data_IF_411223840901
#
_entry.id   IF_411223840901
#
_cell.length_a   1.000
_cell.length_b   1.000
_cell.length_c   1.000
_cell.angle_alpha   90.00
_cell.angle_beta   90.00
_cell.angle_gamma   90.00
#
_symmetry.space_group_name_H-M   'P 1'
#
loop_
_entity.id
_entity.type
_entity.pdbx_description
1 polymer ?
#
# COMPACT_ATOMS: atom_id res chain seq x y z
N UNK A 1 -20.47 -13.56 -14.15
CA UNK A 1 -19.11 -13.34 -14.76
C UNK A 1 -17.61 -12.61 -13.73
N UNK A 2 -16.98 -13.80 -13.78
CA UNK A 2 -15.62 -13.71 -13.11
C UNK A 2 -15.05 -12.26 -13.25
N UNK A 3 -15.02 -11.20 -12.23
CA UNK A 3 -14.27 -9.76 -12.87
C UNK A 3 -13.01 -10.41 -12.78
N UNK A 4 -12.02 -10.46 -14.26
CA UNK A 4 -10.38 -10.21 -14.02
C UNK A 4 -9.74 -9.32 -13.17
N UNK A 5 -9.34 -9.71 -12.72
CA UNK A 5 -8.43 -9.43 -11.75
C UNK A 5 -7.15 -9.32 -12.62
N UNK A 6 -6.79 -7.84 -11.71
CA UNK A 6 -6.03 -7.04 -12.69
C UNK A 6 -4.47 -8.01 -12.00
N UNK A 7 -3.58 -8.68 -12.69
CA UNK A 7 -2.76 -9.43 -12.74
C UNK A 7 -1.80 -8.62 -11.89
N UNK A 8 -1.33 -8.89 -10.38
CA UNK A 8 -0.35 -7.89 -9.34
C UNK A 8 0.82 -7.49 -10.21
N UNK A 9 1.22 -6.24 -10.54
CA UNK A 9 1.68 -5.94 -11.51
C UNK A 9 3.36 -5.60 -11.19
N UNK A 10 3.74 -6.03 -10.00
CA UNK A 10 5.03 -5.80 -9.62
C UNK A 10 5.77 -7.54 -9.32
N UNK A 11 4.85 -8.83 -9.03
CA UNK A 11 5.48 -10.24 -9.58
C UNK A 11 5.82 -10.49 -8.20
N UNK A 12 6.48 -11.74 -8.07
CA UNK A 12 6.61 -12.56 -6.93
C UNK A 12 8.24 -12.98 -6.37
N UNK A 13 9.29 -12.18 -6.69
CA UNK A 13 10.08 -12.32 -7.28
C UNK A 13 11.05 -12.34 -5.90
N UNK A 14 12.07 -12.93 -5.72
CA UNK A 14 13.35 -12.46 -3.97
C UNK A 14 13.46 -10.67 -4.15
N UNK A 15 14.13 -10.43 -5.37
CA UNK A 15 14.04 -9.00 -5.58
C UNK A 15 12.83 -7.95 -5.08
N UNK A 16 11.83 -8.59 -6.06
CA UNK A 16 10.36 -7.64 -5.46
C UNK A 16 9.92 -7.84 -3.77
N UNK A 17 10.65 -9.19 -3.09
CA UNK A 17 10.67 -9.13 -1.85
C UNK A 17 11.62 -8.19 -1.01
N UNK A 18 12.50 -7.95 -1.31
CA UNK A 18 13.88 -7.17 -0.36
C UNK A 18 13.41 -5.96 -1.03
N UNK A 19 12.66 -4.95 -1.96
CA UNK A 19 12.00 -3.69 -2.23
C UNK A 19 10.93 -3.46 -1.33
N UNK A 20 9.82 -4.93 -1.66
CA UNK A 20 8.94 -4.88 -0.21
C UNK A 20 9.29 -4.04 1.02
N UNK A 21 10.51 -4.70 1.72
CA UNK A 21 10.63 -5.04 2.99
C UNK A 21 11.45 -3.26 2.85
N UNK A 22 12.21 -2.71 2.42
CA UNK A 22 12.69 -1.47 2.25
C UNK A 22 11.44 -0.32 2.01
N UNK A 23 10.66 -0.46 1.59
CA UNK A 23 9.15 0.16 0.87
C UNK A 23 8.68 0.17 3.01
N UNK A 24 8.49 -1.03 3.40
CA UNK A 24 7.92 -0.96 4.65
C UNK A 24 8.27 -0.58 5.57
N UNK A 25 9.65 -0.25 5.45
CA UNK A 25 10.10 0.53 6.66
C UNK A 25 10.10 1.62 6.63
N UNK A 26 10.45 2.03 5.11
CA UNK A 26 10.00 3.59 5.20
C UNK A 26 8.54 4.26 5.81
N UNK A 27 7.31 3.22 5.47
CA UNK A 27 6.48 3.83 5.19
C UNK A 27 5.57 3.17 6.98
N UNK A 28 6.04 2.28 7.49
CA UNK A 28 5.88 1.79 9.18
C UNK A 28 5.87 2.91 9.68
N UNK A 29 6.61 4.18 10.40
CA UNK A 29 6.23 5.02 10.93
C UNK A 29 4.85 6.30 10.70
N UNK A 30 4.75 5.85 9.33
CA UNK A 30 3.46 6.62 8.73
C UNK A 30 1.97 6.20 8.83
N UNK A 31 2.11 4.68 8.71
CA UNK A 31 1.44 3.74 9.43
C UNK A 31 1.26 3.71 10.44
N UNK A 32 1.67 3.35 11.35
CA UNK A 32 1.72 3.28 12.91
C UNK A 32 1.27 4.64 13.43
N UNK A 33 1.75 5.94 12.89
CA UNK A 33 0.80 7.15 13.38
C UNK A 33 -0.27 6.71 13.05
N UNK A 34 -0.85 6.62 11.31
CA UNK A 34 -2.17 6.77 11.03
C UNK A 34 -2.94 5.79 11.59
N UNK A 35 -2.74 4.46 12.10
CA UNK A 35 -3.76 3.81 13.04
C UNK A 35 -3.72 4.45 14.11
N UNK A 36 -2.56 4.41 14.71
CA UNK A 36 -2.76 5.05 16.27
C UNK A 36 -3.87 6.01 16.67
N UNK A 37 -3.75 7.07 15.38
CA UNK A 37 -4.67 8.22 15.51
C UNK A 37 -6.06 8.23 14.77
N UNK A 38 -6.32 6.89 14.01
CA UNK A 38 -7.40 6.35 13.40
C UNK A 38 -8.50 5.70 15.00
N UNK A 39 -7.35 5.39 15.76
CA UNK A 39 -8.06 4.90 17.59
C UNK A 39 -7.52 3.15 17.77
N UNK A 40 -6.99 2.98 16.65
CA UNK A 40 -6.49 1.22 16.93
C UNK A 40 -6.12 1.12 17.79
N UNK A 41 -6.62 0.42 19.14
CA UNK A 41 -6.00 0.17 20.37
C UNK A 41 -5.68 -1.41 21.00
N UNK A 42 -5.92 -1.66 22.21
CA UNK A 42 -5.36 -2.56 22.86
C UNK A 42 -6.89 -3.32 23.28
N UNK A 43 -6.84 -4.61 22.62
CA UNK A 43 -7.91 -5.39 22.79
C UNK A 43 -8.52 -5.55 21.57
N UNK A 44 -8.20 -5.40 20.52
CA UNK A 44 -9.45 -4.74 19.66
C UNK A 44 -9.13 -6.31 18.52
N UNK A 45 -9.97 -6.55 18.02
CA UNK A 45 -10.16 -7.51 16.89
C UNK A 45 -10.46 -6.57 15.19
N UNK A 46 -9.00 -6.74 14.62
CA UNK A 46 -8.34 -6.26 13.58
C UNK A 46 -9.28 -7.39 12.47
N UNK A 47 -9.39 -6.52 11.26
CA UNK A 47 -8.94 -7.30 10.03
C UNK A 47 -7.82 -6.40 9.00
N UNK A 48 -6.70 -7.01 8.81
CA UNK A 48 -5.85 -6.24 7.58
C UNK A 48 -6.23 -7.15 6.72
N UNK A 49 -6.51 -6.08 5.53
CA UNK A 49 -6.92 -7.09 4.43
C UNK A 49 -5.46 -6.60 3.18
N UNK A 50 -5.57 -7.56 2.05
CA UNK A 50 -4.25 -7.54 1.14
C UNK A 50 -2.63 -7.42 2.46
N UNK A 51 -2.53 -8.12 2.83
CA UNK A 51 -1.52 -8.09 4.08
C UNK A 51 -0.44 -8.31 3.42
N UNK A 52 0.06 -8.81 2.47
CA UNK A 52 1.21 -8.67 1.82
C UNK A 52 2.17 -9.73 2.75
N UNK A 53 3.27 -9.15 3.11
CA UNK A 53 4.24 -10.66 3.78
C UNK A 53 3.96 -9.84 5.54
N UNK A 54 2.90 -9.28 5.82
CA UNK A 54 2.47 -8.90 7.14
C UNK A 54 2.78 -7.49 7.67
N UNK A 55 3.54 -6.53 6.67
CA UNK A 55 4.20 -5.54 7.29
C UNK A 55 3.25 -5.01 8.33
N UNK A 56 1.82 -4.28 8.02
CA UNK A 56 0.70 -4.13 8.41
C UNK A 56 0.23 -4.48 9.71
N UNK A 57 0.14 -6.16 9.24
CA UNK A 57 -0.68 -6.92 10.27
C UNK A 57 0.67 -6.30 11.38
N UNK A 58 1.60 -6.72 11.63
CA UNK A 58 2.83 -6.47 12.64
C UNK A 58 2.67 -5.19 13.59
N UNK A 59 2.54 -4.22 12.94
CA UNK A 59 1.97 -2.78 13.04
C UNK A 59 0.86 -2.86 14.06
N UNK A 60 -0.28 -3.79 13.45
CA UNK A 60 -1.42 -3.44 14.41
C UNK A 60 -1.52 -4.63 15.22
N UNK A 61 -1.02 -5.55 15.33
CA UNK A 61 -0.84 -6.76 16.36
C UNK A 61 -0.20 -6.19 17.28
N UNK A 62 1.00 -5.14 17.17
CA UNK A 62 1.74 -4.13 18.67
C UNK A 62 0.93 -3.77 18.90
N UNK A 63 0.44 -2.95 18.51
CA UNK A 63 -1.06 -1.69 19.00
C UNK A 63 -2.29 -2.51 19.61
N UNK A 64 -2.70 -3.66 19.06
CA UNK A 64 -3.38 -4.22 19.58
C UNK A 64 -3.02 -5.69 21.10
N UNK A 65 -1.88 -5.50 21.14
CA UNK A 65 -1.34 -6.56 21.73
C UNK A 65 -1.97 -7.60 22.15
N UNK A 66 -1.75 -8.51 23.36
CA UNK A 66 -1.83 -9.84 23.49
C UNK A 66 -3.49 -10.10 23.99
N UNK A 67 -4.19 -9.43 24.24
CA UNK A 67 -5.58 -9.26 24.87
C UNK A 67 -6.60 -9.13 23.37
N UNK A 68 -5.70 -8.51 22.09
CA UNK A 68 -6.53 -8.51 20.43
C UNK A 68 -5.85 -9.35 19.69
N UNK A 69 -6.42 -9.45 18.44
CA UNK A 69 -5.99 -9.93 17.64
C UNK A 69 -6.03 -9.38 16.09
N UNK A 70 -5.27 -9.57 15.15
CA UNK A 70 -5.13 -9.50 13.92
C UNK A 70 -5.59 -10.45 12.66
N UNK A 71 -6.50 -10.43 12.13
CA UNK A 71 -6.99 -11.69 11.18
C UNK A 71 -6.39 -10.94 9.61
N UNK A 72 -5.32 -12.03 8.92
CA UNK A 72 -5.15 -10.98 8.20
C UNK A 72 -5.22 -11.84 6.75
N UNK A 73 -5.63 -10.73 5.50
CA UNK A 73 -6.05 -11.97 4.45
C UNK A 73 -5.36 -11.04 2.96
N UNK A 74 -4.70 -12.20 2.12
CA UNK A 74 -4.63 -11.96 0.99
C UNK A 74 -4.71 -13.07 -0.22
N UNK A 75 -4.68 -12.48 -1.19
CA UNK A 75 -5.10 -13.15 -2.70
C UNK A 75 -4.01 -14.24 -2.58
N UNK A 76 -2.96 -14.02 -2.74
CA UNK A 76 -1.22 -14.92 -3.00
C UNK A 76 -0.87 -15.65 -1.36
N UNK A 77 -0.94 -17.31 -1.89
CA UNK A 77 -0.38 -17.90 -0.85
C UNK A 77 0.93 -18.06 -0.46
N UNK A 78 1.92 -17.30 -1.17
CA UNK A 78 3.54 -17.35 -0.92
C UNK A 78 3.80 -16.07 -0.34
N UNK A 79 2.79 -14.89 -0.29
CA UNK A 79 3.22 -13.93 0.81
C UNK A 79 2.32 -14.22 1.89
N UNK A 80 1.09 -15.15 1.95
CA UNK A 80 0.57 -15.16 3.59
C UNK A 80 1.79 -16.30 4.27
N UNK A 81 2.88 -17.72 3.51
CA UNK A 81 3.36 -18.39 4.23
C UNK A 81 4.69 -17.22 4.55
N UNK A 82 4.83 -16.34 4.28
CA UNK A 82 6.02 -15.39 4.16
C UNK A 82 5.57 -14.61 5.69
N UNK A 83 4.22 -14.22 5.15
CA UNK A 83 3.78 -13.21 6.75
C UNK A 83 4.02 -13.95 7.43
N UNK A 84 3.21 -15.31 7.85
CA UNK A 84 3.02 -16.25 8.66
C UNK A 84 4.42 -16.69 9.43
N UNK A 85 5.45 -16.95 8.56
CA UNK A 85 6.94 -17.10 8.97
C UNK A 85 7.03 -16.03 9.61
N UNK A 86 7.29 -14.51 9.45
CA UNK A 86 7.99 -13.42 9.91
C UNK A 86 7.19 -12.91 11.21
N UNK A 87 5.60 -13.69 10.91
CA UNK A 87 4.88 -13.37 12.67
C UNK A 87 5.50 -14.12 13.53
N UNK A 88 5.56 -15.46 13.38
CA UNK A 88 6.45 -16.05 14.20
C UNK A 88 7.92 -15.78 14.56
N UNK A 89 8.06 -15.12 13.48
CA UNK A 89 10.51 -14.96 14.03
C UNK A 89 10.08 -14.03 15.20
N UNK A 90 9.42 -12.51 14.69
CA UNK A 90 8.92 -11.82 15.48
C UNK A 90 8.07 -11.75 16.77
N UNK A 91 7.48 -13.38 17.00
CA UNK A 91 7.22 -13.38 18.29
C UNK A 91 5.39 -13.04 18.31
N UNK A 92 5.22 -12.40 17.24
CA UNK A 92 3.56 -12.28 17.40
C UNK A 92 2.56 -13.32 17.42
N UNK A 93 2.17 -13.63 18.63
CA UNK A 93 0.94 -14.97 18.37
C UNK A 93 -0.61 -14.43 18.70
N UNK A 94 -0.36 -13.44 18.35
CA UNK A 94 -1.88 -12.85 18.28
C UNK A 94 -2.77 -12.34 16.70
N UNK A 95 -1.66 -13.40 16.05
CA UNK A 95 -2.04 -13.11 14.83
C UNK A 95 -2.56 -14.29 14.03
N UNK A 96 -3.30 -14.24 12.61
CA UNK A 96 -3.60 -15.19 11.77
C UNK A 96 -3.65 -14.71 10.34
N UNK A 97 -3.76 -15.85 9.98
CA UNK A 97 -2.75 -15.05 8.49
C UNK A 97 -3.72 -16.43 7.33
N UNK A 98 -5.02 -15.86 6.52
CA UNK A 98 -5.54 -16.97 5.90
C UNK A 98 -5.80 -16.33 4.20
N UNK A 99 -5.94 -17.07 3.24
CA UNK A 99 -5.68 -17.14 1.61
C UNK A 99 -7.30 -16.87 1.60
N UNK A 100 -7.60 -15.33 1.46
CA UNK A 100 -8.73 -15.13 0.70
C UNK A 100 -9.01 -13.77 -0.23
N UNK A 101 -10.10 -13.67 -0.72
CA UNK A 101 -10.43 -12.71 -1.82
C UNK A 101 -11.27 -11.92 -0.76
N UNK A 102 -10.88 -10.76 -0.73
CA UNK A 102 -11.69 -9.37 -0.41
C UNK A 102 -12.92 -9.68 -0.72
N UNK A 103 -13.05 -9.82 -1.64
CA UNK A 103 -14.67 -9.22 -2.05
C UNK A 103 -15.49 -10.31 -1.49
N UNK A 104 -15.03 -11.56 -1.37
CA UNK A 104 -15.52 -13.07 -1.17
C UNK A 104 -15.83 -13.37 0.33
N UNK A 105 -14.70 -12.53 0.95
CA UNK A 105 -14.38 -12.76 2.74
C UNK A 105 -15.51 -12.34 3.36
N UNK A 106 -15.95 -13.13 4.10
CA UNK A 106 -17.30 -12.90 4.90
C UNK A 106 -16.86 -13.49 6.44
N UNK A 107 -17.43 -12.96 7.64
CA UNK A 107 -16.94 -13.43 8.90
C UNK A 107 -18.57 -13.31 9.65
N UNK A 108 -19.41 -14.32 10.36
CA UNK A 108 -20.08 -14.27 11.33
C UNK A 108 -20.19 -13.05 12.30
N UNK A 109 -18.62 -12.81 12.90
CA UNK A 109 -18.66 -12.05 13.78
C UNK A 109 -17.69 -10.95 13.62
N UNK A 110 -18.30 -9.66 13.82
CA UNK A 110 -18.19 -8.12 13.34
C UNK A 110 -16.88 -7.93 13.50
N UNK A 111 -15.52 -7.23 13.58
CA UNK A 111 -14.69 -6.57 13.89
C UNK A 111 -14.71 -5.30 14.18
N UNK A 112 -13.59 -5.06 15.08
CA UNK A 112 -13.50 -3.74 15.91
C UNK A 112 -13.16 -2.89 14.82
N UNK A 113 -12.23 -3.01 14.41
CA UNK A 113 -11.76 -2.67 12.99
C UNK A 113 -11.04 -3.27 11.90
N UNK A 114 -10.75 -2.67 10.94
CA UNK A 114 -11.15 -3.21 9.11
C UNK A 114 -9.41 -2.04 8.90
N UNK A 115 -8.72 -2.57 8.26
CA UNK A 115 -7.10 -1.87 7.75
C UNK A 115 -6.38 -2.39 6.90
N UNK A 116 -6.04 -1.67 6.06
CA UNK A 116 -5.22 -1.64 4.61
C UNK A 116 -4.41 -1.12 4.22
N UNK A 117 -3.08 -1.34 3.26
CA UNK A 117 -2.67 -0.52 2.75
C UNK A 117 -1.91 -0.78 1.46
N UNK A 118 -2.40 0.23 0.47
CA UNK A 118 -1.99 0.04 -0.97
C UNK A 118 -2.23 -1.38 -1.53
N UNK A 119 -3.83 -1.25 -1.01
CA UNK A 119 -4.75 -2.79 -1.33
C UNK A 119 -6.11 -2.01 -2.89
N UNK A 120 -6.73 -1.25 -2.07
CA UNK A 120 -7.43 -0.78 -3.25
C UNK A 120 -7.54 -0.50 -4.66
N UNK A 121 -6.22 0.37 -5.08
CA UNK A 121 -5.51 0.39 -6.68
C UNK A 121 -5.67 -0.84 -7.15
N UNK A 122 -5.81 -2.19 -6.65
CA UNK A 122 -5.79 -3.34 -7.90
C UNK A 122 -7.13 -3.93 -7.35
N UNK A 123 -8.28 -2.93 -7.10
CA UNK A 123 -9.71 -4.12 -7.02
C UNK A 123 -10.34 -3.10 -8.00
N UNK A 124 -11.17 -4.29 -8.90
CA UNK A 124 -11.78 -3.57 -10.04
C UNK A 124 -13.15 -2.42 -9.02
N UNK A 125 -13.87 -2.36 -8.10
CA UNK A 125 -14.50 -1.06 -7.97
C UNK A 125 -13.94 -1.26 -6.44
N UNK A 126 -13.30 0.01 -5.94
CA UNK A 126 -13.21 0.08 -4.81
C UNK A 126 -14.33 0.63 -3.74
N UNK A 127 -15.34 1.21 -4.68
CA UNK A 127 -16.34 1.50 -3.72
C UNK A 127 -17.62 0.56 -3.14
N UNK A 128 -17.18 -0.32 -4.36
CA UNK A 128 -18.21 -1.86 -3.45
C UNK A 128 -17.61 -2.58 -2.65
N UNK A 129 -15.88 -2.73 -2.30
CA UNK A 129 -15.56 -2.93 -1.42
C UNK A 129 -15.38 -2.41 -0.27
N UNK A 130 -15.47 -1.21 -0.19
CA UNK A 130 -15.33 -0.54 1.03
C UNK A 130 -16.63 -0.39 1.62
N UNK A 131 -17.95 -0.42 0.98
CA UNK A 131 -19.44 -0.82 0.94
C UNK A 131 -19.51 -2.22 1.71
N UNK A 132 -18.53 -3.13 1.66
CA UNK A 132 -18.68 -4.83 1.42
C UNK A 132 -17.81 -4.64 3.31
N UNK A 133 -16.87 -3.94 3.57
CA UNK A 133 -15.96 -3.55 4.79
C UNK A 133 -16.80 -3.10 5.92
N UNK A 134 -17.40 -1.97 5.58
CA UNK A 134 -18.65 -1.44 6.25
C UNK A 134 -19.65 -2.24 6.88
N UNK A 135 -19.60 -3.37 5.96
CA UNK A 135 -21.11 -4.07 6.34
C UNK A 135 -19.86 -5.70 7.70
N UNK A 136 -18.75 -5.46 7.30
CA UNK A 136 -18.22 -6.46 8.05
C UNK A 136 -17.94 -5.79 10.01
N UNK A 137 -17.87 -4.29 9.94
CA UNK A 137 -17.60 -3.74 11.13
C UNK A 137 -19.05 -3.64 12.37
N UNK A 138 -18.37 -3.90 13.23
CA UNK A 138 -19.75 -3.71 14.65
C UNK A 138 -19.58 -2.03 14.64
N UNK A 139 -20.98 -1.75 15.13
CA UNK A 139 -21.67 -0.55 15.32
C UNK A 139 -20.33 0.35 15.91
N UNK A 140 -20.15 1.22 15.86
CA UNK A 140 -18.66 2.47 16.42
C UNK A 140 -17.11 1.67 15.84
N UNK A 141 -17.82 0.66 15.13
CA UNK A 141 -16.45 -0.06 14.29
C UNK A 141 -15.51 0.88 13.70
N UNK A 142 -13.92 0.66 13.37
CA UNK A 142 -13.39 1.76 12.62
C UNK A 142 -12.76 0.98 11.28
N UNK A 143 -12.89 1.74 10.31
CA UNK A 143 -12.37 1.41 8.60
C UNK A 143 -11.17 2.60 8.88
N UNK A 144 -9.60 2.34 8.69
CA UNK A 144 -8.53 2.74 8.32
C UNK A 144 -7.95 2.00 7.36
N UNK A 145 -7.73 3.31 5.77
CA UNK A 145 -7.34 2.63 4.61
C UNK A 145 -6.33 3.50 4.40
N UNK A 146 -5.05 2.88 3.59
CA UNK A 146 -3.83 3.91 3.16
C UNK A 146 -3.63 3.52 1.66
N UNK A 147 -3.83 4.21 0.56
CA UNK A 147 -3.73 4.56 -0.45
C UNK A 147 -2.92 5.50 -1.19
N UNK A 148 -2.02 5.05 -2.49
CA UNK A 148 -1.24 5.94 -3.01
C UNK A 148 -2.33 7.30 -4.03
N UNK A 149 -1.32 8.45 -3.32
CA UNK A 149 -1.33 9.37 -4.54
C UNK A 149 -0.81 10.03 -5.20
N UNK A 150 -0.98 9.56 -6.76
CA UNK A 150 0.34 9.77 -7.69
C UNK A 150 0.19 11.26 -8.31
N UNK A 151 -0.92 11.83 -8.00
CA UNK A 151 -1.14 12.95 -8.45
C UNK A 151 0.27 14.19 -7.09
N UNK A 152 0.00 13.95 -6.22
CA UNK A 152 1.01 14.68 -5.22
C UNK A 152 2.41 14.20 -5.61
N UNK A 153 2.68 12.90 -5.83
CA UNK A 153 3.83 12.46 -5.68
C UNK A 153 4.32 13.31 -7.26
N UNK A 154 3.75 13.06 -8.50
CA UNK A 154 4.37 13.94 -9.39
C UNK A 154 4.34 14.99 -9.41
N UNK A 155 3.71 16.05 -8.69
CA UNK A 155 3.42 17.17 -8.36
C UNK A 155 4.76 17.91 -7.20
N UNK A 156 5.21 16.76 -6.23
CA UNK A 156 5.88 17.18 -5.48
C UNK A 156 7.63 16.88 -6.26
N UNK A 157 7.66 16.10 -7.32
CA UNK A 157 8.68 15.34 -8.07
C UNK A 157 9.07 16.46 -9.12
N UNK A 158 8.15 17.43 -9.88
CA UNK A 158 8.22 18.25 -10.87
C UNK A 158 9.58 19.20 -10.95
N UNK A 159 10.45 19.58 -9.52
CA UNK A 159 11.62 20.08 -9.80
C UNK A 159 13.01 19.05 -10.35
N UNK A 160 12.67 17.69 -9.98
CA UNK A 160 13.82 17.01 -10.63
C UNK A 160 13.30 16.35 -12.08
N UNK A 161 13.53 16.86 -12.75
CA UNK A 161 12.81 16.37 -14.47
C UNK A 161 13.42 14.84 -14.36
N UNK A 162 14.60 14.35 -14.46
CA UNK A 162 14.38 12.85 -14.31
C UNK A 162 13.60 11.99 -13.81
N UNK A 163 13.84 12.48 -12.00
CA UNK A 163 12.93 11.79 -11.44
C UNK A 163 11.44 11.60 -11.64
N UNK A 164 11.08 13.06 -12.32
CA UNK A 164 9.81 13.03 -12.73
C UNK A 164 9.26 12.48 -13.82
N UNK A 165 10.24 12.36 -14.60
CA UNK A 165 10.38 11.06 -15.98
C UNK A 165 10.08 9.15 -15.12
N UNK A 166 10.79 9.06 -14.43
CA UNK A 166 10.75 7.71 -13.87
C UNK A 166 9.65 7.47 -12.95
N UNK A 167 9.42 8.25 -12.67
CA UNK A 167 7.57 8.09 -11.85
C UNK A 167 6.58 8.39 -12.47
N UNK A 168 6.54 9.21 -13.49
CA UNK A 168 5.49 9.27 -14.48
C UNK A 168 5.54 7.40 -15.11
N UNK A 169 7.02 6.99 -15.75
CA UNK A 169 6.95 5.26 -15.75
C UNK A 169 6.53 4.72 -15.08
N UNK A 170 7.01 4.56 -13.74
CA UNK A 170 6.51 4.03 -12.36
C UNK A 170 4.81 4.02 -12.52
N UNK A 171 3.87 5.02 -12.41
CA UNK A 171 2.87 4.86 -12.75
C UNK A 171 2.03 5.05 -13.89
N UNK A 172 2.38 4.60 -15.42
CA UNK A 172 1.93 4.75 -16.20
C UNK A 172 1.50 2.54 -16.27
N UNK A 173 3.03 2.50 -16.04
CA UNK A 173 3.01 0.62 -15.62
C UNK A 173 2.07 0.06 -14.31
N UNK A 174 1.82 1.00 -14.14
CA UNK A 174 0.54 0.50 -12.86
C UNK A 174 -0.52 0.78 -13.35
N UNK A 175 -1.10 1.70 -14.29
CA UNK A 175 -2.02 1.99 -15.01
C UNK A 175 -2.10 1.05 -15.97
N UNK A 176 -1.24 1.05 -16.89
CA UNK A 176 -1.42 0.02 -17.89
C UNK A 176 -1.39 -1.71 -17.31
N UNK A 177 -1.39 -2.15 -15.98
CA UNK A 177 -1.15 -3.46 -15.12
C UNK A 177 -2.83 -3.12 -14.73
N UNK A 178 -3.51 -2.36 -14.70
CA UNK A 178 -5.19 -2.36 -14.33
C UNK A 178 -5.26 -1.44 -13.06
N UNK A 179 -4.25 -1.09 -12.34
CA UNK A 179 -4.36 -0.44 -10.98
C UNK A 179 -5.08 1.10 -11.02
N UNK A 180 -5.59 1.12 -10.35
CA UNK A 180 -6.07 2.43 -9.98
C UNK A 180 -5.23 3.53 -9.95
N UNK A 181 -5.17 4.39 -10.26
CA UNK A 181 -4.21 5.77 -9.92
C UNK A 181 -4.92 7.13 -9.51
N UNK A 182 -6.23 6.76 -9.28
CA UNK A 182 -6.93 8.18 -8.77
C UNK A 182 -7.74 7.92 -7.26
N UNK A 183 -6.64 7.29 -6.67
CA UNK A 183 -7.41 6.27 -5.06
C UNK A 183 -7.78 7.84 -4.05
N UNK A 184 -6.88 9.08 -4.53
CA UNK A 184 -7.98 10.12 -3.70
C UNK A 184 -8.96 10.52 -3.69
N UNK A 185 -9.90 10.17 -4.64
CA UNK A 185 -11.08 11.04 -5.02
C UNK A 185 -12.07 9.75 -4.72
N UNK A 186 -11.51 8.40 -4.76
CA UNK A 186 -11.94 7.15 -4.62
C UNK A 186 -12.37 6.74 -3.46
N UNK A 187 -11.15 7.12 -2.90
CA UNK A 187 -11.49 6.44 -1.42
C UNK A 187 -12.25 7.07 -0.18
N UNK A 188 -12.46 8.95 -0.48
CA UNK A 188 -13.51 9.43 0.27
C UNK A 188 -14.79 8.97 -0.23
N UNK A 189 -15.24 9.05 -1.66
CA UNK A 189 -16.13 9.02 -2.35
C UNK A 189 -16.51 7.19 -1.70
N UNK A 190 -15.92 6.43 -1.80
CA UNK A 190 -16.03 4.97 -1.01
C UNK A 190 -16.56 4.78 0.18
N UNK A 191 -16.08 6.36 1.45
CA UNK A 191 -16.59 5.82 2.87
C UNK A 191 -17.62 6.52 2.59
N UNK A 192 -18.14 7.74 2.11
CA UNK A 192 -19.30 8.99 2.16
C UNK A 192 -20.84 7.85 1.56
N UNK A 193 -20.07 7.18 0.17
CA UNK A 193 -21.17 5.69 -0.08
C UNK A 193 -21.53 4.84 0.82
N UNK A 194 -20.47 4.49 1.56
CA UNK A 194 -20.63 3.23 2.54
C UNK A 194 -22.05 3.67 4.00
N UNK A 195 -21.64 4.59 4.21
CA UNK A 195 -22.54 5.77 5.16
C UNK A 195 -21.76 5.96 6.55
N UNK A 196 -20.51 6.33 6.20
CA UNK A 196 -19.54 6.79 7.04
C UNK A 196 -19.88 8.40 7.32
N UNK A 197 -20.11 8.55 8.42
CA UNK A 197 -20.19 10.23 8.86
C UNK A 197 -18.22 11.02 8.79
N UNK A 198 -18.21 11.85 7.89
CA UNK A 198 -17.29 12.90 8.55
C UNK A 198 -15.64 12.06 8.01
N UNK A 199 -15.32 11.12 7.08
CA UNK A 199 -13.96 10.51 7.78
C UNK A 199 -13.66 11.73 7.28
N UNK A 200 -12.03 11.33 8.12
CA UNK A 200 -11.05 11.84 8.28
C UNK A 200 -10.28 11.70 7.40
N UNK A 201 -9.51 12.56 6.83
CA UNK A 201 -8.50 12.38 5.51
C UNK A 201 -7.32 12.88 5.42
N UNK A 202 -5.79 12.03 5.66
CA UNK A 202 -4.49 12.43 5.70
C UNK A 202 -3.67 12.48 4.59
N UNK A 203 -2.80 13.12 4.01
CA UNK A 203 -1.49 13.23 2.76
C UNK A 203 -0.34 12.89 3.88
N UNK A 204 0.27 12.30 3.69
CA UNK A 204 1.29 12.14 3.84
C UNK A 204 2.67 11.71 2.73
N UNK A 205 3.90 11.87 2.38
CA UNK A 205 4.66 12.00 1.48
C UNK A 205 5.81 11.95 2.39
N UNK A 206 6.39 10.70 2.37
CA UNK A 206 7.85 10.52 2.90
C UNK A 206 8.95 10.89 1.99
N UNK A 207 9.86 11.19 2.88
CA UNK A 207 11.31 11.98 2.28
C UNK A 207 12.04 11.64 3.16
N UNK A 208 13.56 11.92 2.27
CA UNK A 208 14.45 11.15 2.50
C UNK A 208 15.78 11.47 1.80
N UNK A 209 16.82 11.05 2.45
CA UNK A 209 18.33 11.37 1.28
C UNK A 209 19.51 10.60 1.65
N UNK A 210 19.08 9.45 2.58
CA UNK A 210 19.83 7.78 3.05
C UNK A 210 20.13 7.04 1.45
N UNK A 211 21.31 6.51 1.33
CA UNK A 211 21.15 5.57 0.19
C UNK A 211 20.28 4.39 0.03
N UNK A 212 19.18 4.05 1.58
CA UNK A 212 18.29 3.11 1.34
C UNK A 212 17.32 4.01 0.50
N UNK A 213 16.56 4.76 1.15
CA UNK A 213 15.60 5.94 0.72
C UNK A 213 16.01 6.10 -0.88
N UNK A 214 17.26 6.56 -1.37
CA UNK A 214 17.30 7.13 -2.89
C UNK A 214 17.01 5.69 -3.43
N UNK A 215 17.48 4.40 -3.13
CA UNK A 215 17.28 3.52 -4.30
C UNK A 215 15.72 2.94 -4.07
N UNK A 216 14.75 3.45 -3.98
CA UNK A 216 12.95 2.55 -3.39
C UNK A 216 12.50 3.40 -4.92
N UNK A 217 12.73 4.47 -5.76
CA UNK A 217 12.07 4.67 -7.26
C UNK A 217 12.85 3.77 -8.33
N UNK A 218 14.22 3.93 -8.32
CA UNK A 218 14.64 2.70 -9.23
C UNK A 218 14.74 1.70 -9.13
N UNK A 219 14.59 0.87 -8.12
CA UNK A 219 14.49 -0.35 -7.49
C UNK A 219 12.40 -0.64 -7.73
N UNK A 220 11.44 0.27 -7.42
CA UNK A 220 10.34 0.45 -7.94
C UNK A 220 10.55 0.18 -9.64
N UNK A 221 10.67 0.56 -10.35
CA UNK A 221 10.75 0.63 -11.62
C UNK A 221 11.38 -0.73 -12.46
N UNK A 222 12.74 -0.81 -11.93
CA UNK A 222 13.12 -2.37 -11.96
C UNK A 222 12.29 -3.36 -12.05
N UNK A 223 11.17 -3.34 -10.72
CA UNK A 223 10.44 -4.18 -10.07
C UNK A 223 9.09 -4.23 -10.80
N UNK A 224 8.67 -3.33 -11.94
CA UNK A 224 7.94 -2.71 -13.03
C UNK A 224 8.28 -3.17 -14.44
N UNK A 225 9.71 -3.22 -14.62
CA UNK A 225 9.98 -4.11 -16.07
C UNK A 225 9.36 -5.20 -16.82
N UNK A 226 9.10 -6.13 -16.37
CA UNK A 226 8.13 -7.26 -16.78
C UNK A 226 6.87 -6.98 -17.82
N UNK A 227 6.38 -5.87 -16.90
CA UNK A 227 5.39 -5.33 -16.91
C UNK A 227 5.46 -4.17 -18.23
N UNK A 228 6.14 -3.27 -17.72
CA UNK A 228 6.90 -2.40 -19.23
C UNK A 228 6.47 -2.94 -20.20
N UNK A 229 7.48 -3.81 -20.20
CA UNK A 229 7.95 -4.96 -21.36
C UNK A 229 6.49 -5.48 -22.11
N UNK A 230 5.79 -6.45 -21.35
CA UNK A 230 4.78 -6.93 -21.65
C UNK A 230 3.45 -5.78 -22.22
N UNK A 231 3.28 -4.34 -21.47
CA UNK A 231 2.45 -3.87 -22.42
C UNK A 231 3.26 -2.89 -23.10
N UNK A 232 4.12 -2.82 -23.74
CA UNK A 232 5.32 -2.48 -24.80
C UNK A 232 5.11 -0.74 -24.21
N UNK A 233 5.04 -0.77 -23.16
CA UNK A 233 5.18 0.99 -22.47
C UNK A 233 6.30 1.72 -23.02
N UNK A 234 6.24 3.12 -23.69
CA UNK A 234 7.69 3.54 -24.24
C UNK A 234 8.40 3.93 -23.22
N UNK A 235 9.43 3.71 -22.53
CA UNK A 235 10.61 3.83 -21.91
C UNK A 235 11.97 4.60 -22.22
N UNK A 236 12.07 4.60 -23.75
CA UNK A 236 13.58 4.70 -24.06
C UNK A 236 13.87 6.28 -23.73
N UNK A 237 12.90 7.56 -23.29
CA UNK A 237 13.34 8.54 -22.99
C UNK A 237 14.16 8.52 -21.30
N UNK A 238 14.29 7.63 -20.99
CA UNK A 238 14.77 7.05 -19.85
C UNK A 238 15.97 6.90 -19.64
N UNK A 239 16.41 7.03 -21.17
CA UNK A 239 17.91 6.53 -21.74
C UNK A 239 18.51 5.23 -20.81
N UNK A 240 19.70 5.10 -20.48
CA UNK A 240 20.21 4.01 -19.90
C UNK A 240 20.14 3.68 -19.06
N UNK A 241 19.06 2.45 -18.78
CA UNK A 241 18.41 2.18 -17.92
C UNK A 241 19.77 1.19 -16.01
N UNK A 242 21.16 0.86 -16.99
CA UNK A 242 22.33 0.29 -15.93
C UNK A 242 22.72 1.27 -15.25
N UNK A 243 22.58 3.33 -15.58
CA UNK A 243 23.26 4.06 -15.07
C UNK A 243 21.95 5.20 -14.44
N UNK A 244 21.22 4.32 -14.45
CA UNK A 244 19.87 5.36 -14.06
C UNK A 244 19.77 5.99 -12.67
N UNK A 245 19.89 4.50 -11.68
CA UNK A 245 20.53 4.82 -10.32
C UNK A 245 21.20 5.97 -10.09
N UNK A 246 22.36 5.90 -10.59
CA UNK A 246 23.81 6.78 -10.38
C UNK A 246 23.01 8.19 -10.97
N UNK A 247 22.24 8.35 -12.04
CA UNK A 247 21.96 9.80 -12.86
C UNK A 247 21.09 10.31 -11.56
N UNK A 248 20.00 9.77 -11.30
CA UNK A 248 18.47 9.94 -10.33
C UNK A 248 19.51 10.31 -9.00
N UNK A 249 20.84 10.09 -8.59
CA UNK A 249 21.54 10.13 -7.42
C UNK A 249 22.25 11.44 -7.58
N UNK A 250 22.98 11.60 -8.56
CA UNK A 250 23.48 13.06 -9.26
C UNK A 250 22.71 14.04 -9.66
N UNK A 251 21.12 13.64 -9.78
CA UNK A 251 20.19 15.05 -10.00
C UNK A 251 20.12 14.94 -8.53
N UNK A 252 19.89 14.57 -7.34
CA UNK A 252 19.47 15.19 -6.33
C UNK A 252 20.48 15.99 -5.77
N UNK A 253 22.00 15.46 -5.86
CA UNK A 253 23.31 16.27 -5.46
C UNK A 253 23.50 17.52 -6.00
N UNK A 254 23.05 17.26 -7.22
CA UNK A 254 23.10 18.73 -8.45
C UNK A 254 21.90 20.00 -7.58
N UNK A 255 21.01 19.86 -7.45
CA UNK A 255 19.91 20.37 -7.14
C UNK A 255 19.66 20.55 -5.67
N UNK A 256 20.53 19.63 -5.42
CA UNK A 256 20.78 19.93 -3.35
C UNK A 256 19.42 19.49 -2.56
N UNK A 257 18.86 18.53 -3.50
CA UNK A 257 17.32 18.27 -3.08
C UNK A 257 17.78 16.91 -2.17
N UNK A 258 15.95 16.18 -1.92
CA UNK A 258 16.19 15.00 -1.14
C UNK A 258 14.76 14.15 -1.67
N UNK A 259 15.11 12.66 -2.12
CA UNK A 259 14.05 12.19 -2.88
C UNK A 259 12.96 12.12 -1.70
N UNK A 260 11.77 12.01 -3.08
CA UNK A 260 10.45 11.73 -2.35
C UNK A 260 10.34 10.15 -2.87
N UNK A 261 9.25 9.26 -2.13
CA UNK A 261 9.05 7.96 -2.22
C UNK A 261 7.01 8.20 -2.60
N UNK A 262 6.29 7.51 -2.54
CA UNK A 262 5.06 7.18 -3.42
C UNK A 262 4.54 8.33 -1.47
N UNK A 263 3.47 8.94 -2.70
CA UNK A 263 2.92 9.35 -1.37
C UNK A 263 1.47 8.57 -0.67
N UNK A 264 0.79 8.92 0.16
CA UNK A 264 -0.06 8.19 0.94
C UNK A 264 -1.20 9.07 1.22
N UNK A 265 -2.34 8.91 0.60
CA UNK A 265 -3.80 9.20 1.39
C UNK A 265 -4.42 8.49 1.86
N UNK A 266 -4.59 8.78 3.32
CA UNK A 266 -5.50 7.76 4.30
C UNK A 266 -6.43 8.04 4.70
N UNK A 267 -8.02 7.29 4.81
CA UNK A 267 -9.29 7.57 5.25
C UNK A 267 -9.49 7.13 6.20
N UNK A 268 -9.93 7.06 7.43
CA UNK A 268 -10.42 6.40 8.60
C UNK A 268 -11.77 7.23 9.03
N UNK A 269 -12.24 6.25 9.39
CA UNK A 269 -13.94 6.48 10.16
C UNK A 269 -14.77 5.67 10.87
N UNK A 270 -15.48 6.03 11.69
CA UNK A 270 -16.50 4.92 12.60
C UNK A 270 -18.15 4.90 11.78
N UNK A 271 -17.81 3.27 11.77
CA UNK A 271 -19.37 2.65 11.45
C UNK A 271 -20.47 3.09 12.60
#
# INVERSE_FOLDING_TARGET
MALQQADYVLGHTSVEQQRLIRQARVLAPLTQRFLHDAGICSGMRVLDIGCGMGDVTMIAAQLVGTAGHVTSIDLDQASIETAQRRAVAFGFENTSFHRADIADYVRSNPFDAIIGRLVLQFVPDPIAIIKHLYGMLRPGGILALQEPTWKLWLTYSAHLPLRLLVTKAARDAFQAGGASTEMEQQLYQGFIASGFHEPQLRVELPVGNNPEFRSLLPDLLAALMPNIIAKNLAIDHLGDLNTLKDRLDQELDKENSFASYVALIGAFGHK
#
